data_IF_571027757719
#
_entry.id   IF_571027757719
#
_cell.length_a   1.000
_cell.length_b   1.000
_cell.length_c   1.000
_cell.angle_alpha   90.00
_cell.angle_beta   90.00
_cell.angle_gamma   90.00
#
_symmetry.space_group_name_H-M   'P 1'
#
loop_
_entity.id
_entity.type
_entity.pdbx_description
1 polymer ?
#
# COMPACT_ATOMS: atom_id res chain seq x y z
N UNK A 1 -5.17 30.00 -21.36
CA UNK A 1 -6.18 30.21 -19.90
C UNK A 1 -5.37 29.47 -19.72
N UNK A 2 -5.12 29.34 -17.90
CA UNK A 2 -4.64 28.41 -16.76
C UNK A 2 -5.15 27.14 -16.76
N UNK A 3 -4.68 25.86 -16.84
CA UNK A 3 -5.14 24.57 -16.86
C UNK A 3 -5.21 24.32 -15.41
N UNK A 4 -5.75 23.60 -14.41
CA UNK A 4 -5.80 23.05 -13.42
C UNK A 4 -5.12 21.49 -13.87
N UNK A 5 -3.97 21.18 -12.83
CA UNK A 5 -3.38 19.70 -12.57
C UNK A 5 -3.75 19.45 -11.18
N UNK A 6 -4.90 18.25 -11.07
CA UNK A 6 -5.33 17.53 -9.63
C UNK A 6 -4.01 16.25 -9.71
N UNK A 7 -3.74 16.77 -8.60
CA UNK A 7 -2.66 15.49 -7.89
C UNK A 7 -3.51 14.63 -7.01
N UNK A 8 -2.97 13.72 -6.59
CA UNK A 8 -3.70 12.53 -6.19
C UNK A 8 -3.45 11.80 -5.32
N UNK A 9 -2.47 10.35 -6.03
CA UNK A 9 -1.64 9.57 -5.48
C UNK A 9 -0.40 9.98 -6.58
N UNK A 10 -0.08 10.78 -6.72
CA UNK A 10 1.01 11.66 -8.14
C UNK A 10 1.71 12.22 -7.29
N UNK A 11 1.53 12.61 -5.97
CA UNK A 11 2.44 13.70 -5.50
C UNK A 11 4.08 13.79 -5.39
N UNK A 12 4.12 14.18 -6.57
CA UNK A 12 5.65 14.39 -7.57
C UNK A 12 5.79 15.16 -8.50
N UNK A 13 7.11 15.76 -8.66
CA UNK A 13 7.04 16.82 -9.98
C UNK A 13 8.01 16.10 -11.17
N UNK A 14 8.67 14.99 -10.53
CA UNK A 14 9.63 14.24 -11.47
C UNK A 14 8.73 12.82 -11.94
N UNK A 15 9.16 12.35 -13.30
CA UNK A 15 8.48 11.05 -13.89
C UNK A 15 7.08 11.17 -13.74
N UNK A 16 6.13 12.77 -14.11
CA UNK A 16 4.67 12.65 -13.87
C UNK A 16 4.40 13.19 -15.15
N UNK A 17 3.81 12.03 -16.39
CA UNK A 17 3.64 12.32 -17.69
C UNK A 17 2.78 13.25 -18.02
N UNK A 18 1.10 12.65 -17.08
CA UNK A 18 -0.15 14.03 -16.99
C UNK A 18 0.42 15.29 -16.39
N UNK A 19 0.94 15.62 -15.28
CA UNK A 19 1.51 16.90 -15.26
C UNK A 19 2.36 17.79 -16.57
N UNK A 20 2.97 16.70 -16.81
CA UNK A 20 4.21 17.54 -18.28
C UNK A 20 3.09 17.84 -19.48
N UNK A 21 2.00 16.86 -19.61
CA UNK A 21 1.08 17.20 -20.97
C UNK A 21 0.09 18.28 -20.11
N UNK A 22 -0.19 18.42 -19.00
CA UNK A 22 -0.90 19.96 -18.45
C UNK A 22 0.16 21.23 -18.87
N UNK A 23 1.36 20.47 -18.46
CA UNK A 23 2.23 22.20 -18.67
C UNK A 23 2.91 22.35 -19.82
N UNK A 24 2.56 21.32 -20.62
CA UNK A 24 3.06 21.80 -22.46
C UNK A 24 1.69 21.94 -23.24
N UNK A 25 0.40 21.76 -22.71
CA UNK A 25 -0.90 22.66 -23.08
C UNK A 25 -0.70 23.94 -22.65
N UNK A 26 -0.09 24.15 -21.40
CA UNK A 26 -0.75 25.58 -20.59
C UNK A 26 0.81 26.45 -21.79
N UNK A 27 1.16 25.63 -21.71
CA UNK A 27 2.59 26.46 -22.96
C UNK A 27 2.19 26.81 -24.22
N UNK A 28 1.31 26.23 -24.63
CA UNK A 28 0.76 26.26 -26.24
C UNK A 28 0.13 27.21 -26.03
N UNK A 29 -0.86 27.02 -25.40
CA UNK A 29 -1.81 27.77 -24.95
C UNK A 29 -1.62 29.70 -24.37
N UNK A 30 0.05 29.73 -24.64
CA UNK A 30 0.23 31.09 -24.23
C UNK A 30 0.58 31.75 -23.32
N UNK A 31 -0.55 30.70 -21.99
CA UNK A 31 -0.52 31.53 -21.01
C UNK A 31 -0.02 31.02 -19.69
N UNK A 32 0.23 30.02 -19.93
CA UNK A 32 1.89 28.86 -19.06
C UNK A 32 1.59 28.93 -17.53
N UNK A 33 0.12 29.13 -17.72
CA UNK A 33 0.32 28.87 -15.96
C UNK A 33 -1.01 28.05 -15.45
N UNK A 34 -0.04 26.67 -14.57
CA UNK A 34 -0.46 25.69 -14.07
C UNK A 34 -1.26 25.93 -12.31
N UNK A 35 -2.50 25.50 -12.12
CA UNK A 35 -2.91 25.34 -11.07
C UNK A 35 -2.89 24.28 -10.20
N UNK A 36 -2.14 24.06 -9.49
CA UNK A 36 -1.66 22.87 -8.62
C UNK A 36 -3.02 22.71 -7.62
N UNK A 37 -4.02 21.72 -7.76
CA UNK A 37 -4.80 21.41 -6.49
C UNK A 37 -4.94 19.76 -6.07
N UNK A 38 -4.71 20.03 -5.20
CA UNK A 38 -5.32 18.36 -3.67
C UNK A 38 -6.70 18.99 -3.49
N UNK A 39 -7.47 17.82 -4.10
CA UNK A 39 -8.64 17.78 -3.52
C UNK A 39 -8.43 16.21 -2.22
N UNK A 40 -9.08 16.50 -1.50
CA UNK A 40 -9.59 15.24 0.17
C UNK A 40 -11.30 16.05 0.80
N UNK A 41 -11.28 14.69 1.10
CA UNK A 41 -12.21 14.49 2.40
C UNK A 41 -11.87 14.34 3.65
N UNK A 42 -12.68 15.76 4.72
CA UNK A 42 -11.67 16.22 5.65
C UNK A 42 -11.97 15.05 6.79
N UNK A 43 -13.34 14.16 6.92
CA UNK A 43 -13.97 13.20 7.37
C UNK A 43 -13.21 11.83 7.30
N UNK A 44 -12.96 11.66 6.30
CA UNK A 44 -12.03 10.32 5.52
C UNK A 44 -10.56 10.10 6.59
N UNK A 45 -9.94 11.53 6.62
CA UNK A 45 -8.74 12.33 6.87
C UNK A 45 -8.69 12.03 8.82
N UNK A 46 -9.89 12.23 9.27
CA UNK A 46 -10.49 11.80 10.58
C UNK A 46 -10.07 10.58 11.43
N UNK A 47 -10.34 9.53 10.26
CA UNK A 47 -11.00 8.32 10.75
C UNK A 47 -9.29 7.93 10.27
N UNK A 48 -8.10 8.26 9.61
CA UNK A 48 -7.02 7.58 10.01
C UNK A 48 -6.55 7.35 10.85
N UNK A 49 -5.06 6.97 11.37
CA UNK A 49 -4.13 6.87 12.83
C UNK A 49 -3.83 7.85 12.31
N UNK A 50 -3.21 8.13 13.30
CA UNK A 50 -2.39 9.45 13.46
C UNK A 50 -0.59 9.32 12.85
N UNK A 51 -0.32 8.25 12.59
CA UNK A 51 0.89 7.85 11.79
C UNK A 51 0.62 8.12 9.91
N UNK A 52 -0.81 7.61 9.50
CA UNK A 52 -1.41 7.76 8.44
C UNK A 52 -2.04 9.59 8.64
N UNK A 53 -2.25 10.42 9.03
CA UNK A 53 -2.67 11.94 9.13
C UNK A 53 -1.06 12.39 9.19
N UNK A 54 0.05 11.92 9.63
CA UNK A 54 1.10 13.32 9.62
C UNK A 54 1.81 12.75 8.23
N UNK A 55 1.45 11.43 7.56
CA UNK A 55 2.27 10.92 6.55
C UNK A 55 1.41 11.72 5.19
N UNK A 56 0.21 11.86 4.94
CA UNK A 56 -0.48 12.64 4.37
C UNK A 56 -0.27 13.81 4.73
N UNK A 57 -0.41 15.07 5.59
CA UNK A 57 0.29 16.10 5.99
C UNK A 57 1.49 16.56 5.30
N UNK A 58 2.58 15.49 5.86
CA UNK A 58 4.15 15.43 5.51
C UNK A 58 4.32 15.49 3.93
N UNK A 59 3.51 14.44 3.10
CA UNK A 59 3.63 14.45 1.99
C UNK A 59 3.23 15.74 1.01
N UNK A 60 2.07 16.23 1.40
CA UNK A 60 1.23 17.13 1.16
C UNK A 60 2.44 18.65 1.33
N UNK A 61 3.18 18.58 2.27
CA UNK A 61 3.96 19.83 2.91
C UNK A 61 5.20 19.79 1.71
N UNK A 62 5.71 18.47 1.60
CA UNK A 62 6.75 18.42 0.67
C UNK A 62 6.47 18.66 -0.23
N UNK A 63 5.09 18.37 -1.45
CA UNK A 63 4.76 18.76 -2.67
C UNK A 63 4.53 20.23 -2.30
N UNK A 64 4.21 20.59 -1.65
CA UNK A 64 3.63 22.35 -1.76
C UNK A 64 4.99 23.12 -1.75
N UNK A 65 5.83 22.53 -0.51
CA UNK A 65 7.46 23.42 -0.98
C UNK A 65 8.01 23.00 -1.98
N UNK A 66 7.84 21.61 -3.22
CA UNK A 66 8.75 21.79 -4.28
C UNK A 66 8.10 22.66 -5.07
N UNK A 67 6.72 23.38 -5.37
CA UNK A 67 5.97 24.03 -5.76
C UNK A 67 6.28 25.58 -5.53
N UNK A 68 7.30 26.19 -4.44
CA UNK A 68 6.75 27.47 -4.22
C UNK A 68 5.84 27.84 -3.08
N UNK A 69 5.53 26.57 -2.73
CA UNK A 69 3.95 27.04 -2.02
C UNK A 69 2.96 27.45 -2.38
N UNK A 70 2.70 27.01 -3.61
CA UNK A 70 1.38 27.07 -4.95
C UNK A 70 -0.05 26.12 -4.23
N UNK A 71 0.44 25.03 -3.82
CA UNK A 71 -0.72 23.76 -3.69
C UNK A 71 -2.50 24.21 -3.27
N UNK A 72 -3.08 24.44 -4.26
CA UNK A 72 -4.60 24.84 -3.66
C UNK A 72 -5.03 23.49 -2.93
N UNK A 73 -5.08 23.51 -1.63
CA UNK A 73 -6.38 22.36 -0.98
C UNK A 73 -7.23 22.44 -0.76
N UNK A 74 -8.66 21.79 -1.22
CA UNK A 74 -10.03 22.21 -1.65
C UNK A 74 -10.81 20.40 -0.25
N UNK A 75 -10.49 21.27 0.62
CA UNK A 75 -11.42 20.30 1.60
C UNK A 75 -13.07 19.89 1.81
N UNK A 76 -13.20 19.06 0.99
CA UNK A 76 -14.72 18.77 0.53
C UNK A 76 -15.26 17.34 0.86
N UNK A 77 -16.70 16.71 0.94
CA UNK A 77 -16.66 15.18 0.61
C UNK A 77 -17.57 14.95 -0.86
N UNK A 78 -17.46 15.92 -1.33
CA UNK A 78 -18.14 15.98 -2.75
C UNK A 78 -16.94 16.94 -3.46
N UNK A 79 -16.64 16.04 -4.91
CA UNK A 79 -16.56 16.33 -6.05
C UNK A 79 -16.86 17.74 -6.84
N UNK A 80 -17.96 18.27 -6.29
CA UNK A 80 -18.34 19.11 -6.85
C UNK A 80 -17.68 20.81 -6.22
N UNK A 81 -17.23 20.65 -5.19
CA UNK A 81 -16.30 21.97 -4.83
C UNK A 81 -15.20 21.96 -5.45
N UNK A 82 -14.73 21.04 -6.60
CA UNK A 82 -13.57 21.05 -7.33
C UNK A 82 -14.15 21.59 -8.68
N UNK A 83 -15.03 20.98 -8.84
CA UNK A 83 -15.15 21.85 -10.34
C UNK A 83 -16.10 23.05 -10.26
N UNK A 84 -16.59 23.71 -8.39
CA UNK A 84 -17.15 24.86 -8.35
C UNK A 84 -15.69 25.95 -8.88
N UNK A 85 -14.33 24.96 -8.14
CA UNK A 85 -13.68 25.81 -7.88
C UNK A 85 -12.62 26.29 -9.61
N UNK A 86 -12.54 25.49 -10.11
CA UNK A 86 -12.21 25.62 -11.65
C UNK A 86 -13.17 26.08 -12.48
N UNK A 87 -14.32 26.58 -11.97
CA UNK A 87 -15.51 27.37 -12.54
C UNK A 87 -15.08 28.86 -12.22
N UNK A 88 -14.47 28.75 -10.85
CA UNK A 88 -14.41 30.26 -10.63
C UNK A 88 -13.04 30.76 -10.84
N UNK A 89 -12.31 29.21 -11.06
CA UNK A 89 -10.83 29.82 -11.87
C UNK A 89 -10.86 29.89 -13.10
N UNK A 90 -11.51 30.44 -13.62
CA UNK A 90 -12.19 30.32 -15.16
C UNK A 90 -11.33 29.56 -16.20
N UNK A 91 -11.27 28.01 -15.77
CA UNK A 91 -10.24 27.31 -16.55
C UNK A 91 -10.82 26.25 -17.64
N UNK A 92 -10.52 25.75 -18.52
CA UNK A 92 -11.67 24.69 -19.65
C UNK A 92 -10.82 23.16 -19.21
N UNK A 93 -9.34 23.21 -18.18
CA UNK A 93 -9.19 21.86 -18.35
C UNK A 93 -8.83 21.49 -17.10
N UNK A 94 -9.17 20.53 -16.33
CA UNK A 94 -8.68 19.69 -15.38
C UNK A 94 -7.98 18.57 -15.75
N UNK A 95 -6.55 18.54 -15.60
CA UNK A 95 -5.48 17.15 -15.87
C UNK A 95 -5.62 16.48 -14.69
N UNK A 96 -5.46 15.35 -14.36
CA UNK A 96 -5.07 14.02 -13.34
C UNK A 96 -4.40 12.81 -14.23
N UNK A 97 -3.62 12.14 -13.26
CA UNK A 97 -3.00 10.85 -13.28
C UNK A 97 -4.46 10.07 -13.31
N UNK A 98 -4.42 9.11 -14.23
CA UNK A 98 -5.67 8.18 -14.49
C UNK A 98 -5.99 7.08 -13.26
N UNK A 99 -6.57 7.34 -12.13
CA UNK A 99 -7.06 5.84 -11.86
C UNK A 99 -7.56 4.84 -12.07
N UNK A 100 -7.19 3.75 -11.24
CA UNK A 100 -7.51 2.43 -11.91
C UNK A 100 -7.97 1.52 -10.72
N UNK A 101 -7.81 2.07 -9.31
CA UNK A 101 -8.71 1.20 -7.97
C UNK A 101 -9.84 2.11 -8.31
N UNK A 102 -11.21 1.41 -7.84
CA UNK A 102 -12.46 1.58 -7.46
C UNK A 102 -12.82 3.23 -7.39
N UNK A 103 -11.98 3.35 -5.87
CA UNK A 103 -12.40 4.73 -5.14
C UNK A 103 -12.45 5.76 -6.66
N UNK A 104 -10.82 5.63 -7.12
CA UNK A 104 -10.29 6.72 -7.63
C UNK A 104 -10.92 6.69 -9.00
N UNK A 105 -11.61 5.49 -9.87
CA UNK A 105 -12.45 5.42 -10.90
C UNK A 105 -13.54 6.00 -10.58
N UNK A 106 -14.03 5.98 -8.99
CA UNK A 106 -15.52 6.43 -8.58
C UNK A 106 -15.48 8.22 -8.77
N UNK A 107 -14.21 8.24 -8.08
CA UNK A 107 -14.01 10.38 -7.92
C UNK A 107 -13.78 10.25 -9.54
N UNK A 108 -13.18 10.38 -9.96
CA UNK A 108 -13.05 10.30 -11.82
C UNK A 108 -14.72 10.75 -12.57
N UNK A 109 -15.78 9.54 -12.00
CA UNK A 109 -16.54 9.69 -12.81
C UNK A 109 -17.66 10.89 -12.34
N UNK A 110 -17.43 10.87 -10.80
CA UNK A 110 -17.74 12.18 -10.38
C UNK A 110 -17.84 13.48 -10.45
N UNK A 111 -16.19 13.53 -10.43
CA UNK A 111 -15.93 15.12 -10.87
C UNK A 111 -16.35 15.25 -12.64
N UNK A 112 -16.07 14.15 -13.35
CA UNK A 112 -16.73 13.95 -15.19
C UNK A 112 -18.21 14.53 -14.92
N UNK A 113 -19.11 14.10 -14.12
CA UNK A 113 -20.69 14.45 -14.34
C UNK A 113 -20.49 16.11 -13.60
N UNK A 114 -20.49 16.35 -12.28
CA UNK A 114 -20.28 17.68 -12.13
C UNK A 114 -19.99 18.66 -13.11
N UNK A 115 -19.02 18.20 -13.74
CA UNK A 115 -18.66 19.26 -14.98
C UNK A 115 -19.59 19.15 -16.27
N UNK A 116 -20.68 18.25 -16.32
CA UNK A 116 -21.44 18.42 -17.43
C UNK A 116 -22.27 19.52 -17.57
N UNK A 117 -21.77 20.05 -18.83
CA UNK A 117 -22.45 21.77 -18.96
C UNK A 117 -21.70 22.89 -18.80
N UNK A 118 -20.79 22.80 -18.04
CA UNK A 118 -19.80 23.73 -17.46
C UNK A 118 -18.44 24.39 -18.59
N UNK A 119 -18.21 23.37 -20.05
CA UNK A 119 -17.71 24.04 -21.06
C UNK A 119 -16.23 22.98 -20.03
N UNK A 120 -15.87 23.07 -19.04
CA UNK A 120 -14.70 22.62 -18.62
C UNK A 120 -14.29 21.25 -18.93
N UNK A 121 -13.34 20.41 -18.93
CA UNK A 121 -12.56 18.98 -19.36
C UNK A 121 -12.15 18.53 -18.37
N UNK A 122 -12.13 17.10 -18.17
CA UNK A 122 -11.22 16.31 -17.71
C UNK A 122 -10.39 15.58 -18.64
N UNK A 123 -9.23 16.05 -18.36
CA UNK A 123 -8.30 15.07 -19.14
C UNK A 123 -7.41 13.82 -18.16
N UNK A 124 -7.56 12.52 -18.39
CA UNK A 124 -6.53 11.72 -17.91
C UNK A 124 -5.49 11.42 -18.25
N UNK A 125 -4.80 10.97 -17.93
CA UNK A 125 -4.09 10.59 -18.46
C UNK A 125 -2.41 9.59 -17.78
N UNK A 126 -1.68 9.27 -18.24
CA UNK A 126 -1.02 8.21 -17.75
C UNK A 126 -1.32 6.70 -16.48
N UNK A 127 -0.86 6.48 -16.03
CA UNK A 127 -1.08 6.13 -14.50
C UNK A 127 -0.38 5.83 -13.46
N UNK A 128 -0.44 5.21 -12.45
CA UNK A 128 0.65 5.17 -11.09
C UNK A 128 1.22 3.97 -11.02
N UNK A 129 1.18 3.17 -12.36
CA UNK A 129 2.20 2.37 -12.48
C UNK A 129 3.07 2.73 -14.10
N UNK A 130 3.80 1.45 -13.78
CA UNK A 130 4.77 1.54 -15.28
C UNK A 130 4.30 0.94 -16.59
N UNK A 131 3.17 0.11 -16.30
CA UNK A 131 2.60 -0.87 -17.30
C UNK A 131 0.85 -0.45 -16.68
N UNK A 132 0.00 0.45 -18.12
CA UNK A 132 -1.31 0.92 -17.24
C UNK A 132 -2.17 -0.85 -16.87
N UNK A 133 -2.64 -0.87 -15.59
CA UNK A 133 -4.24 -1.67 -15.56
C UNK A 133 -4.90 -2.32 -16.64
N UNK A 134 -5.03 -3.22 -17.25
CA UNK A 134 -5.72 -3.57 -17.90
C UNK A 134 -4.77 -3.93 -19.33
N UNK A 135 -3.85 -3.24 -19.41
CA UNK A 135 -3.03 -4.03 -20.54
C UNK A 135 -2.30 -5.09 -20.68
N UNK A 136 -2.01 -5.83 -19.93
CA UNK A 136 -1.27 -7.10 -19.60
C UNK A 136 -2.52 -8.02 -19.93
N UNK A 137 -2.30 -8.82 -20.99
CA UNK A 137 -3.81 -9.80 -21.45
C UNK A 137 -2.57 -11.08 -22.24
N UNK A 138 -3.54 -12.05 -22.29
CA UNK A 138 -2.53 -13.39 -22.71
C UNK A 138 -3.22 -13.36 -24.22
N UNK A 139 -2.25 -13.18 -25.33
CA UNK A 139 -1.90 -12.98 -26.43
C UNK A 139 -3.02 -14.14 -27.20
N UNK A 140 -3.71 -15.18 -27.01
CA UNK A 140 -4.48 -15.85 -27.20
C UNK A 140 -5.83 -15.86 -27.60
N UNK A 141 -6.87 -14.81 -26.16
CA UNK A 141 -8.14 -14.96 -26.49
C UNK A 141 -8.33 -13.09 -25.66
N UNK A 142 -7.22 -12.36 -25.27
CA UNK A 142 -7.05 -10.89 -24.52
C UNK A 142 -7.48 -11.30 -23.31
N UNK A 143 -7.89 -12.36 -22.73
CA UNK A 143 -8.11 -12.85 -20.93
C UNK A 143 -6.86 -12.30 -20.11
N UNK A 144 -7.39 -11.91 -18.88
CA UNK A 144 -6.46 -11.56 -18.25
C UNK A 144 -5.63 -12.66 -17.90
N UNK A 145 -4.16 -12.35 -16.63
CA UNK A 145 -3.42 -13.62 -16.02
C UNK A 145 -4.27 -13.69 -15.07
N UNK A 146 -4.23 -15.00 -14.38
CA UNK A 146 -4.66 -15.39 -12.59
C UNK A 146 -3.26 -15.60 -12.19
N UNK A 147 -2.37 -15.81 -12.04
CA UNK A 147 -0.84 -16.47 -12.07
C UNK A 147 -0.10 -15.62 -12.11
N UNK A 148 0.89 -15.11 -11.42
CA UNK A 148 1.65 -13.84 -11.15
C UNK A 148 3.12 -14.05 -12.94
N UNK A 149 3.22 -15.51 -12.33
CA UNK A 149 4.75 -15.79 -13.06
C UNK A 149 4.17 -15.31 -15.08
N UNK A 150 3.40 -15.95 -15.31
CA UNK A 150 2.93 -15.66 -16.82
C UNK A 150 3.18 -13.88 -17.37
N UNK A 151 2.08 -13.60 -16.02
CA UNK A 151 1.75 -12.07 -15.92
C UNK A 151 3.18 -11.20 -15.87
N UNK A 152 4.28 -11.52 -15.00
CA UNK A 152 5.33 -10.78 -15.22
C UNK A 152 6.22 -10.85 -16.24
N UNK A 153 6.39 -12.10 -17.11
CA UNK A 153 6.42 -12.37 -18.48
C UNK A 153 6.31 -11.45 -19.61
N UNK A 154 4.53 -11.62 -19.76
CA UNK A 154 3.85 -10.49 -20.37
C UNK A 154 4.32 -9.11 -19.95
N UNK A 155 4.00 -8.78 -18.56
CA UNK A 155 4.20 -7.43 -18.13
C UNK A 155 5.79 -6.68 -18.89
N UNK A 156 6.80 -8.10 -18.38
CA UNK A 156 8.10 -7.39 -18.68
C UNK A 156 8.44 -7.57 -20.68
N UNK A 157 7.81 -7.65 -21.43
CA UNK A 157 7.85 -7.69 -22.75
C UNK A 157 7.45 -6.75 -23.45
N UNK A 158 5.78 -5.89 -22.30
CA UNK A 158 5.76 -5.11 -22.74
C UNK A 158 6.42 -3.60 -22.84
N UNK A 159 7.21 -3.95 -21.44
CA UNK A 159 7.87 -2.74 -20.90
C UNK A 159 7.29 -1.29 -20.76
N UNK A 160 8.31 -0.11 -20.42
CA UNK A 160 7.74 0.69 -20.03
C UNK A 160 9.08 2.03 -21.06
N UNK A 161 8.50 3.52 -20.69
CA UNK A 161 9.12 4.11 -21.26
C UNK A 161 10.06 4.41 -20.40
N UNK A 162 11.31 5.10 -20.47
CA UNK A 162 12.40 6.02 -19.97
C UNK A 162 11.39 7.16 -18.54
N UNK A 163 11.95 7.38 -17.45
CA UNK A 163 11.36 8.35 -16.59
C UNK A 163 11.44 9.63 -17.17
N UNK A 164 10.22 10.37 -17.29
CA UNK A 164 10.03 11.64 -17.91
C UNK A 164 10.84 12.91 -16.73
N UNK A 165 11.39 13.81 -17.22
CA UNK A 165 11.59 15.03 -16.87
C UNK A 165 10.46 15.88 -16.52
N UNK A 166 10.52 16.83 -15.78
CA UNK A 166 9.17 18.09 -15.46
C UNK A 166 9.56 18.70 -16.83
N UNK A 167 8.45 19.10 -17.30
CA UNK A 167 8.30 20.14 -18.45
C UNK A 167 8.67 21.52 -18.11
N UNK A 168 9.57 21.93 -18.60
CA UNK A 168 9.87 23.75 -18.31
C UNK A 168 9.30 24.74 -18.99
N UNK A 169 9.41 26.13 -18.25
CA UNK A 169 8.84 26.92 -19.18
C UNK A 169 7.14 27.64 -18.57
N UNK A 170 6.84 27.15 -17.89
CA UNK A 170 5.23 26.92 -17.28
C UNK A 170 5.73 27.79 -15.70
N UNK A 171 4.46 28.47 -15.11
CA UNK A 171 4.45 28.72 -14.01
C UNK A 171 3.62 28.23 -13.07
N UNK A 172 4.04 27.92 -11.85
CA UNK A 172 2.63 27.57 -11.04
C UNK A 172 1.75 28.97 -10.72
N UNK A 173 0.67 28.89 -11.08
CA UNK A 173 -0.46 29.83 -10.24
C UNK A 173 -0.09 30.15 -8.59
N UNK A 174 0.08 31.41 -8.02
CA UNK A 174 0.19 31.67 -6.96
C UNK A 174 -1.37 31.57 -6.51
N UNK A 175 -1.10 30.61 -4.74
CA UNK A 175 -2.30 29.96 -4.12
C UNK A 175 -2.81 31.46 -3.59
N UNK A 176 -4.46 31.13 -3.71
CA UNK A 176 -5.24 32.09 -3.31
C UNK A 176 -5.13 32.40 -1.64
N UNK A 177 -4.46 32.05 -0.86
CA UNK A 177 -4.16 32.36 0.46
C UNK A 177 -5.47 31.80 1.39
N UNK A 178 -6.52 31.04 0.83
CA UNK A 178 -7.55 30.18 1.77
C UNK A 178 -7.42 28.85 2.12
N UNK A 179 -6.36 28.00 1.01
CA UNK A 179 -6.36 26.99 1.30
C UNK A 179 -4.80 26.46 2.40
N UNK A 180 -5.51 25.16 3.19
CA UNK A 180 -4.43 25.31 4.03
C UNK A 180 -4.14 23.80 3.97
N UNK A 181 -3.04 22.95 4.09
CA UNK A 181 -3.25 21.82 4.15
C UNK A 181 -3.23 21.41 5.53
N UNK A 182 -4.14 19.96 5.52
CA UNK A 182 -4.67 19.04 6.68
C UNK A 182 -3.68 19.09 7.75
N UNK A 183 -3.30 19.60 8.59
CA UNK A 183 -3.08 19.08 10.26
C UNK A 183 -3.52 18.20 10.87
N UNK A 184 -2.73 17.24 11.52
CA UNK A 184 -3.24 16.12 12.29
C UNK A 184 -3.84 16.11 13.17
N UNK A 185 -5.13 15.52 13.42
CA UNK A 185 -5.65 15.67 15.06
C UNK A 185 -5.54 14.69 15.81
N UNK A 186 -4.04 13.41 15.40
CA UNK A 186 -4.46 12.85 16.32
C UNK A 186 -2.60 12.73 16.37
N UNK A 187 -1.91 12.62 17.53
CA UNK A 187 -0.59 12.45 18.12
C UNK A 187 0.03 10.74 17.12
N UNK A 188 1.42 11.23 16.98
CA UNK A 188 2.27 9.97 15.95
C UNK A 188 3.47 9.89 16.96
N UNK A 189 3.76 8.74 17.32
CA UNK A 189 5.12 8.19 18.62
C UNK A 189 7.06 8.85 17.75
N UNK A 190 6.52 9.74 16.42
CA UNK A 190 7.92 10.21 15.72
C UNK A 190 7.41 11.22 14.34
N UNK A 191 8.35 12.18 14.56
CA UNK A 191 8.29 12.66 12.96
C UNK A 191 8.63 11.73 11.65
N UNK A 192 6.93 11.59 11.26
CA UNK A 192 7.18 11.26 10.10
C UNK A 192 8.04 11.97 8.53
N UNK A 193 8.68 11.00 7.96
CA UNK A 193 9.36 11.64 6.92
C UNK A 193 9.09 11.31 5.16
N UNK A 194 8.34 12.13 4.46
CA UNK A 194 7.73 11.75 2.87
C UNK A 194 8.05 13.04 1.84
N UNK A 195 7.55 12.92 0.72
CA UNK A 195 7.71 13.45 -0.20
C UNK A 195 8.75 13.07 -1.40
N UNK A 196 8.66 14.04 -2.38
CA UNK A 196 9.94 13.16 -3.62
C UNK A 196 11.46 12.78 -3.23
N UNK A 197 11.43 14.13 -2.45
CA UNK A 197 13.29 14.39 -2.35
C UNK A 197 13.79 12.94 -1.29
N UNK A 198 13.00 12.48 -0.68
CA UNK A 198 13.49 11.70 0.46
C UNK A 198 13.14 9.77 0.31
N UNK A 199 11.81 10.06 -0.62
CA UNK A 199 11.68 8.84 -1.91
C UNK A 199 13.22 8.58 -2.67
N UNK A 200 13.39 9.41 -3.68
CA UNK A 200 14.68 9.39 -4.25
C UNK A 200 15.79 9.21 -3.03
N UNK A 201 15.95 9.93 -2.28
CA UNK A 201 17.28 9.45 -1.54
C UNK A 201 16.97 8.31 -0.18
N UNK A 202 15.91 7.65 -0.53
CA UNK A 202 15.91 6.48 0.17
C UNK A 202 16.24 5.40 -0.96
N UNK A 203 15.63 5.33 -2.02
CA UNK A 203 16.40 4.56 -3.61
C UNK A 203 17.22 4.24 -3.54
N UNK A 204 18.46 5.43 -3.53
CA UNK A 204 19.60 5.86 -3.91
C UNK A 204 20.29 4.84 -2.91
N UNK A 205 19.63 5.17 -1.56
CA UNK A 205 20.55 4.18 -0.07
C UNK A 205 20.45 3.24 -0.62
N UNK A 206 19.09 2.59 -0.99
CA UNK A 206 18.90 1.14 -1.13
C UNK A 206 19.60 0.34 -2.10
N UNK A 207 20.01 1.31 -3.35
CA UNK A 207 20.74 0.80 -4.38
C UNK A 207 22.20 0.89 -4.09
N UNK A 208 22.96 1.66 -2.84
CA UNK A 208 24.43 1.34 -2.71
C UNK A 208 24.60 0.46 -1.83
N UNK A 209 23.57 -0.09 -1.01
CA UNK A 209 23.80 -0.82 0.24
C UNK A 209 23.48 -2.60 0.87
N UNK A 210 21.99 -2.18 -0.28
CA UNK A 210 21.02 -3.64 -0.51
C UNK A 210 20.39 -4.24 -1.17
N UNK A 211 20.05 -3.50 -2.39
CA UNK A 211 19.72 -4.10 -3.69
C UNK A 211 21.25 -5.44 -3.99
N UNK A 212 22.11 -5.43 -4.07
CA UNK A 212 23.14 -6.42 -4.45
C UNK A 212 22.42 -8.12 -3.60
N UNK A 213 21.78 -8.05 -2.49
CA UNK A 213 22.12 -9.03 -1.48
C UNK A 213 20.17 -8.74 -1.27
N UNK A 214 19.38 -8.26 -2.00
CA UNK A 214 17.95 -8.57 -1.66
C UNK A 214 17.54 -9.43 -1.64
N UNK A 215 17.80 -10.50 -2.43
CA UNK A 215 17.54 -11.88 -3.40
C UNK A 215 17.18 -12.74 -2.09
N UNK A 216 18.78 -12.50 -0.85
CA UNK A 216 18.44 -13.31 0.03
C UNK A 216 17.70 -12.22 1.31
N UNK A 217 17.84 -11.33 1.78
CA UNK A 217 17.94 -10.59 2.59
C UNK A 217 16.66 -9.60 2.88
N UNK A 218 15.43 -9.38 1.46
CA UNK A 218 14.47 -9.30 1.89
C UNK A 218 13.27 -10.43 2.71
N UNK A 219 13.81 -11.13 3.16
CA UNK A 219 12.98 -12.02 3.98
C UNK A 219 13.26 -11.80 5.30
N UNK A 220 14.30 -11.14 5.88
CA UNK A 220 14.95 -11.12 6.94
C UNK A 220 14.42 -9.75 7.55
N UNK A 221 13.52 -9.59 8.90
CA UNK A 221 12.70 -8.23 9.34
C UNK A 221 13.60 -7.92 10.38
N UNK A 222 14.65 -8.89 10.70
CA UNK A 222 15.60 -7.99 11.93
C UNK A 222 16.94 -7.74 10.88
N UNK A 223 16.82 -7.51 9.79
CA UNK A 223 18.17 -7.17 8.66
C UNK A 223 17.14 -5.55 7.90
N UNK A 224 18.16 -4.73 7.87
CA UNK A 224 17.36 -3.55 7.12
C UNK A 224 17.70 -3.84 5.59
N UNK A 225 17.30 -5.06 4.89
CA UNK A 225 17.32 -5.24 3.55
C UNK A 225 16.38 -5.18 2.83
N UNK A 226 15.54 -4.12 2.80
CA UNK A 226 13.94 -3.88 2.04
C UNK A 226 14.69 -2.53 1.56
N UNK A 227 14.06 -1.78 0.47
CA UNK A 227 14.00 -0.61 0.26
C UNK A 227 13.31 0.07 1.09
N UNK A 228 12.01 0.13 1.75
CA UNK A 228 11.26 1.30 2.54
C UNK A 228 10.57 1.74 1.78
N UNK A 229 10.59 1.84 0.31
CA UNK A 229 9.47 2.49 -0.17
C UNK A 229 8.40 2.48 -0.90
N UNK A 230 7.89 1.41 -0.37
CA UNK A 230 6.45 1.13 0.06
C UNK A 230 5.02 2.38 0.08
N UNK A 231 5.73 3.15 0.93
CA UNK A 231 5.20 4.49 1.69
C UNK A 231 4.83 5.37 -0.10
N UNK A 232 6.68 5.47 -0.35
CA UNK A 232 6.57 6.30 -1.30
C UNK A 232 5.83 5.81 -3.06
N UNK A 233 5.72 4.57 -2.99
CA UNK A 233 5.36 3.95 -3.88
C UNK A 233 3.14 4.21 -4.01
N UNK A 234 2.72 4.05 -2.58
CA UNK A 234 1.52 4.14 -2.27
C UNK A 234 1.00 5.72 -2.19
N UNK A 235 1.90 6.61 -1.98
CA UNK A 235 1.39 7.93 -2.38
C UNK A 235 1.79 8.83 -3.72
N UNK A 236 2.57 7.68 -3.68
CA UNK A 236 3.22 8.17 -5.84
C UNK A 236 4.32 9.22 -5.44
N UNK A 237 4.55 9.61 -4.78
CA UNK A 237 6.26 10.06 -3.90
C UNK A 237 7.36 9.99 -5.42
N UNK A 238 7.42 8.78 -5.50
CA UNK A 238 8.22 7.99 -6.45
C UNK A 238 7.62 7.15 -7.35
N UNK A 239 7.83 7.41 -8.61
CA UNK A 239 6.84 6.54 -10.18
C UNK A 239 7.82 4.97 -10.08
N UNK A 240 7.17 4.06 -10.42
CA UNK A 240 7.38 2.54 -10.42
C UNK A 240 9.04 2.68 -11.94
N UNK A 241 8.30 3.43 -12.69
CA UNK A 241 9.38 3.58 -13.86
C UNK A 241 10.66 4.48 -13.29
N UNK A 242 11.12 5.09 -12.55
CA UNK A 242 11.97 5.72 -11.65
C UNK A 242 12.75 4.71 -11.15
N UNK A 243 12.08 3.63 -10.36
CA UNK A 243 12.89 2.49 -9.45
C UNK A 243 13.09 1.42 -11.16
N UNK A 244 12.82 1.33 -11.60
CA UNK A 244 12.68 -0.16 -12.77
C UNK A 244 14.21 0.64 -13.59
N UNK A 245 14.28 2.07 -14.12
CA UNK A 245 15.16 2.69 -15.08
C UNK A 245 16.68 1.83 -14.44
N UNK A 246 17.00 2.11 -13.75
CA UNK A 246 18.76 1.78 -13.20
C UNK A 246 18.99 0.47 -12.82
N UNK A 247 17.74 -0.18 -12.89
CA UNK A 247 18.21 -1.74 -12.82
C UNK A 247 18.35 -3.04 -13.56
N UNK A 248 19.34 -3.71 -13.65
CA UNK A 248 20.37 -4.51 -14.41
C UNK A 248 19.13 -6.00 -14.39
N UNK A 249 20.74 -6.92 -14.81
CA UNK A 249 19.81 -8.32 -14.91
C UNK A 249 20.63 -9.12 -13.79
N UNK A 250 20.90 -8.20 -12.84
CA UNK A 250 21.83 -9.02 -11.59
C UNK A 250 20.96 -9.32 -10.39
N UNK A 251 21.25 -10.76 -9.61
CA UNK A 251 19.77 -11.21 -9.32
C UNK A 251 18.68 -10.50 -8.40
N UNK A 252 19.67 -9.66 -7.10
CA UNK A 252 18.91 -8.24 -6.51
C UNK A 252 18.02 -7.60 -6.91
N UNK A 253 18.45 -7.17 -8.01
CA UNK A 253 17.74 -6.08 -9.08
C UNK A 253 16.46 -6.67 -9.68
N UNK A 254 16.55 -8.08 -10.44
CA UNK A 254 15.93 -8.95 -10.89
C UNK A 254 14.49 -9.23 -9.88
N UNK A 255 15.23 -9.85 -8.59
CA UNK A 255 13.80 -9.88 -7.72
C UNK A 255 13.01 -8.82 -7.18
N UNK A 256 14.15 -7.57 -7.06
CA UNK A 256 13.72 -6.27 -6.94
C UNK A 256 12.62 -6.26 -7.83
N UNK A 257 12.60 -6.31 -9.28
CA UNK A 257 12.21 -5.50 -10.28
C UNK A 257 10.48 -6.69 -10.04
N UNK A 258 10.90 -7.78 -9.70
CA UNK A 258 9.90 -8.38 -9.30
C UNK A 258 8.62 -8.43 -8.28
N UNK A 259 9.27 -7.97 -7.33
CA UNK A 259 8.18 -7.17 -6.73
C UNK A 259 7.75 -6.05 -6.87
N UNK A 260 8.10 -5.23 -7.34
CA UNK A 260 7.45 -3.96 -8.05
C UNK A 260 6.43 -4.93 -9.44
N UNK A 261 6.59 -5.57 -9.97
CA UNK A 261 5.58 -6.20 -10.99
C UNK A 261 4.28 -6.94 -10.05
N UNK A 262 4.70 -7.37 -8.72
CA UNK A 262 4.09 -8.02 -7.73
C UNK A 262 2.60 -6.98 -7.74
N UNK A 263 2.83 -5.80 -7.86
CA UNK A 263 2.12 -4.35 -7.30
C UNK A 263 1.58 -4.14 -8.41
N UNK A 264 1.96 -4.11 -9.43
CA UNK A 264 1.19 -4.23 -11.02
C UNK A 264 0.52 -5.29 -11.08
N UNK A 265 0.66 -6.28 -10.59
CA UNK A 265 0.02 -7.51 -11.05
C UNK A 265 -1.21 -7.45 -9.85
N UNK A 266 -1.52 -7.20 -9.25
CA UNK A 266 -2.35 -6.92 -8.29
C UNK A 266 -3.50 -5.66 -8.28
N UNK A 267 -2.69 -4.76 -8.79
CA UNK A 267 -3.30 -3.55 -9.00
C UNK A 267 -4.24 -4.08 -10.80
N UNK A 268 -3.27 -4.57 -11.86
CA UNK A 268 -4.26 -4.89 -12.93
C UNK A 268 -5.58 -6.23 -12.91
N UNK A 269 -5.49 -7.03 -11.10
CA UNK A 269 -6.30 -8.07 -10.73
C UNK A 269 -7.45 -7.15 -9.98
N UNK A 270 -7.51 -6.11 -9.40
CA UNK A 270 -8.34 -5.22 -8.91
C UNK A 270 -9.13 -4.45 -9.72
N UNK A 271 -8.45 -4.23 -11.22
CA UNK A 271 -9.08 -3.36 -11.76
C UNK A 271 -9.48 -4.12 -12.33
N UNK A 272 -9.41 -5.56 -12.99
CA UNK A 272 -10.51 -6.03 -13.78
C UNK A 272 -11.42 -6.67 -12.69
N UNK A 273 -11.65 -6.94 -11.75
CA UNK A 273 -12.64 -7.66 -10.63
C UNK A 273 -12.32 -6.73 -9.38
N UNK A 274 -13.60 -5.60 -9.20
CA UNK A 274 -13.76 -4.58 -8.36
C UNK A 274 -14.34 -4.69 -7.58
N UNK A 275 -14.46 -5.84 -7.11
CA UNK A 275 -15.39 -6.36 -6.11
C UNK A 275 -14.62 -6.98 -4.88
N UNK A 276 -13.54 -7.35 -5.56
CA UNK A 276 -12.14 -8.27 -4.91
C UNK A 276 -11.63 -7.27 -3.60
N UNK A 277 -11.94 -6.18 -3.87
CA UNK A 277 -11.95 -4.93 -2.62
C UNK A 277 -11.61 -5.62 -1.32
N UNK A 278 -13.21 -5.89 -1.35
CA UNK A 278 -13.62 -6.42 0.25
C UNK A 278 -14.34 -7.78 -0.05
N UNK A 279 -14.77 -8.59 -1.30
CA UNK A 279 -15.39 -9.66 -1.47
C UNK A 279 -14.18 -10.57 -2.13
N UNK A 280 -13.92 -12.00 -1.79
CA UNK A 280 -13.16 -13.00 -2.89
C UNK A 280 -13.28 -13.08 -4.04
N UNK A 281 -11.97 -13.46 -4.50
CA UNK A 281 -11.84 -13.66 -5.58
C UNK A 281 -12.41 -15.07 -6.08
N UNK A 282 -12.26 -16.01 -5.38
CA UNK A 282 -12.87 -17.51 -5.40
C UNK A 282 -13.97 -17.52 -4.61
N UNK A 283 -15.05 -17.46 -4.76
CA UNK A 283 -16.59 -17.13 -4.02
C UNK A 283 -16.89 -18.19 -3.33
N UNK A 284 -16.51 -19.55 -3.67
CA UNK A 284 -16.55 -20.72 -2.72
C UNK A 284 -16.22 -20.09 -1.39
N UNK A 285 -15.24 -19.33 -0.68
CA UNK A 285 -14.26 -19.00 0.54
C UNK A 285 -15.22 -18.07 1.13
N UNK A 286 -16.90 -18.07 1.01
CA UNK A 286 -18.17 -17.13 1.40
C UNK A 286 -18.94 -18.36 2.72
N UNK A 287 -18.82 -19.70 1.78
CA UNK A 287 -19.11 -20.85 2.73
C UNK A 287 -18.64 -21.07 3.69
N UNK A 288 -17.01 -20.61 4.00
CA UNK A 288 -16.05 -21.01 4.87
C UNK A 288 -16.82 -20.34 6.61
N UNK A 289 -16.60 -21.40 7.06
CA UNK A 289 -17.20 -21.23 8.35
C UNK A 289 -16.22 -20.43 9.70
N UNK A 290 -16.50 -19.31 10.01
CA UNK A 290 -15.50 -18.19 10.46
C UNK A 290 -15.92 -17.86 12.01
N UNK A 291 -15.21 -17.35 12.63
CA UNK A 291 -15.78 -17.37 13.98
C UNK A 291 -16.35 -16.40 14.09
N UNK A 292 -17.69 -16.10 14.87
CA UNK A 292 -18.29 -14.68 15.34
C UNK A 292 -18.69 -14.71 16.82
N UNK A 293 -19.49 -13.36 17.74
CA UNK A 293 -19.67 -13.04 18.24
C UNK A 293 -18.32 -12.42 19.82
N UNK A 294 -18.63 -12.59 20.65
CA UNK A 294 -17.65 -12.29 21.41
C UNK A 294 -16.23 -13.02 22.06
N UNK A 295 -16.47 -13.95 21.51
CA UNK A 295 -15.43 -14.51 21.52
C UNK A 295 -14.18 -14.39 20.09
N UNK A 296 -14.84 -13.72 19.29
CA UNK A 296 -14.24 -13.72 17.90
C UNK A 296 -13.22 -12.49 18.24
N UNK A 297 -14.60 -11.45 18.64
CA UNK A 297 -13.85 -9.91 19.20
C UNK A 297 -12.94 -9.74 20.10
N UNK A 298 -12.80 -10.88 21.09
CA UNK A 298 -11.56 -11.09 22.15
C UNK A 298 -10.69 -11.59 21.23
N UNK A 299 -10.38 -12.54 20.36
CA UNK A 299 -9.34 -12.56 19.45
C UNK A 299 -8.60 -11.55 18.78
N UNK A 300 -9.77 -11.05 17.82
CA UNK A 300 -9.34 -10.18 17.02
C UNK A 300 -8.34 -8.65 17.91
N UNK A 301 -9.24 -8.40 18.96
CA UNK A 301 -8.47 -7.32 20.16
C UNK A 301 -6.88 -8.22 20.78
N UNK A 302 -6.72 -9.00 21.03
CA UNK A 302 -5.98 -9.64 20.92
C UNK A 302 -4.76 -9.53 20.01
N UNK A 303 -5.12 -10.01 19.06
CA UNK A 303 -4.21 -10.05 17.42
C UNK A 303 -4.48 -8.55 17.31
N UNK A 304 -5.02 -7.25 17.19
CA UNK A 304 -4.63 -6.31 17.16
C UNK A 304 -3.74 -5.57 18.12
N UNK A 305 -3.73 -5.83 19.31
CA UNK A 305 -3.06 -5.49 20.45
C UNK A 305 -1.21 -5.74 20.53
N UNK A 306 -1.24 -7.10 19.42
CA UNK A 306 -0.11 -8.00 19.67
C UNK A 306 -0.07 -8.44 21.01
N UNK A 307 -0.86 -9.08 21.23
CA UNK A 307 -1.13 -10.01 23.03
C UNK A 307 -1.26 -11.27 22.79
N UNK A 308 -1.19 -12.09 21.76
CA UNK A 308 -1.44 -13.29 21.23
C UNK A 308 -0.93 -14.44 22.17
N UNK A 309 0.15 -13.95 22.45
CA UNK A 309 1.28 -14.85 22.71
C UNK A 309 2.30 -15.72 22.17
N UNK A 310 2.15 -15.05 20.53
CA UNK A 310 3.34 -15.68 19.87
C UNK A 310 4.05 -14.75 19.15
N UNK A 311 5.26 -14.85 20.02
CA UNK A 311 6.36 -13.55 19.58
C UNK A 311 6.66 -12.72 18.33
N UNK A 312 6.25 -13.48 16.69
CA UNK A 312 6.54 -13.30 16.16
C UNK A 312 5.33 -12.69 15.29
N UNK A 313 4.17 -13.21 15.39
CA UNK A 313 3.13 -12.53 15.58
C UNK A 313 2.57 -10.83 16.07
N UNK A 314 2.88 -11.01 17.01
CA UNK A 314 2.87 -10.16 18.36
C UNK A 314 3.87 -8.47 17.95
N UNK A 315 5.22 -9.10 17.34
CA UNK A 315 6.22 -7.86 17.18
C UNK A 315 5.79 -7.84 15.75
N UNK A 316 5.45 -8.22 14.99
CA UNK A 316 4.22 -7.61 13.67
C UNK A 316 3.31 -6.68 14.16
N UNK A 317 2.32 -6.75 14.95
CA UNK A 317 1.28 -6.27 15.43
C UNK A 317 1.75 -4.85 16.31
N UNK A 318 2.73 -4.76 16.86
CA UNK A 318 3.45 -3.73 17.81
C UNK A 318 4.45 -3.04 16.93
N UNK A 319 4.98 -3.75 15.82
CA UNK A 319 5.51 -2.67 15.21
C UNK A 319 4.69 -1.82 13.79
N UNK A 320 3.07 -2.56 13.49
CA UNK A 320 2.28 -1.65 13.05
C UNK A 320 2.01 -0.43 13.41
N UNK A 321 1.61 -1.05 15.02
CA UNK A 321 1.02 0.28 15.64
C UNK A 321 1.98 1.49 15.94
N UNK A 322 3.72 1.10 16.27
CA UNK A 322 4.59 2.10 16.36
C UNK A 322 5.49 2.75 15.21
N UNK A 323 4.96 1.48 14.26
CA UNK A 323 5.68 2.82 12.73
C UNK A 323 4.73 3.03 11.95
N UNK A 324 3.88 2.91 11.70
CA UNK A 324 2.51 2.58 10.48
C UNK A 324 3.16 1.83 9.54
N UNK A 325 4.17 0.66 9.55
CA UNK A 325 4.88 -0.13 8.52
C UNK A 325 5.60 -1.26 9.45
N UNK A 326 5.22 -2.12 8.76
CA UNK A 326 5.44 -3.73 9.07
C UNK A 326 6.15 -4.72 7.46
N UNK A 327 6.85 -5.37 7.84
CA UNK A 327 7.43 -6.15 7.11
C UNK A 327 7.06 -7.04 6.01
N UNK A 328 6.83 -7.02 4.97
CA UNK A 328 6.17 -7.71 4.30
C UNK A 328 6.16 -9.71 4.46
N UNK A 329 7.16 -10.06 5.27
CA UNK A 329 7.45 -11.46 5.76
C UNK A 329 6.24 -11.08 6.51
N UNK A 330 6.51 -10.72 7.48
CA UNK A 330 5.77 -10.50 8.59
C UNK A 330 3.74 -10.29 8.50
N UNK A 331 3.89 -9.36 7.22
CA UNK A 331 2.49 -9.21 6.87
C UNK A 331 1.73 -10.71 6.63
N UNK A 332 2.65 -11.63 6.24
CA UNK A 332 1.86 -13.08 5.95
C UNK A 332 1.74 -13.79 7.07
N UNK A 333 2.52 -13.78 8.09
CA UNK A 333 2.55 -14.57 9.26
C UNK A 333 1.27 -14.04 9.79
N UNK A 334 1.43 -12.77 10.35
CA UNK A 334 0.38 -12.05 11.04
C UNK A 334 -1.22 -12.15 10.29
N UNK A 335 -1.28 -12.28 8.97
CA UNK A 335 -2.59 -12.64 8.12
C UNK A 335 -3.10 -13.97 7.96
N UNK A 336 -1.92 -15.13 7.85
CA UNK A 336 -1.92 -16.33 7.61
C UNK A 336 -2.98 -16.80 9.53
N UNK A 337 -1.77 -16.16 10.68
CA UNK A 337 -3.04 -16.29 12.51
C UNK A 337 -3.91 -15.84 11.93
N UNK A 338 -4.42 -14.95 11.75
CA UNK A 338 -5.98 -14.28 11.80
C UNK A 338 -6.82 -15.36 11.02
N UNK A 339 -6.53 -15.44 9.97
CA UNK A 339 -7.28 -16.23 8.85
C UNK A 339 -7.19 -17.95 9.50
N UNK A 340 -6.61 -18.31 9.99
CA UNK A 340 -6.37 -19.72 10.01
C UNK A 340 -5.93 -20.70 11.58
N UNK A 341 -5.63 -19.48 11.96
CA UNK A 341 -5.16 -19.73 13.72
C UNK A 341 -6.38 -18.83 14.62
N UNK A 342 -7.15 -18.19 14.17
CA UNK A 342 -7.83 -17.28 14.82
C UNK A 342 -9.55 -17.93 14.09
N UNK A 343 -9.28 -18.44 13.14
CA UNK A 343 -10.63 -18.63 12.10
C UNK A 343 -11.37 -17.61 11.63
N UNK A 344 -10.95 -15.73 11.81
CA UNK A 344 -11.86 -14.72 11.56
C UNK A 344 -10.95 -14.47 9.92
N UNK A 345 -12.39 -13.72 9.47
CA UNK A 345 -12.17 -12.95 7.78
C UNK A 345 -11.21 -12.86 7.50
N UNK A 346 -11.08 -12.48 6.56
CA UNK A 346 -9.35 -11.72 5.93
C UNK A 346 -10.10 -10.53 6.10
N UNK A 347 -11.49 -10.04 5.87
CA UNK A 347 -11.89 -8.14 5.74
C UNK A 347 -11.45 -7.95 7.08
N UNK A 348 -11.53 -8.19 7.95
CA UNK A 348 -11.00 -7.97 9.51
C UNK A 348 -9.73 -7.73 9.57
N UNK A 349 -9.12 -7.97 9.09
CA UNK A 349 -7.44 -7.95 9.13
C UNK A 349 -6.82 -6.77 7.98
N UNK A 350 -7.47 -6.60 6.82
CA UNK A 350 -7.24 -5.76 6.07
C UNK A 350 -8.13 -4.65 6.23
N UNK A 351 -9.01 -4.35 7.16
CA UNK A 351 -9.55 -3.17 7.32
C UNK A 351 -8.52 -2.51 8.35
N UNK A 352 -7.85 -3.16 9.70
CA UNK A 352 -7.28 -2.63 10.29
C UNK A 352 -5.92 -1.84 9.82
N UNK A 353 -5.80 -3.34 8.54
CA UNK A 353 -4.04 -2.60 7.79
C UNK A 353 -4.52 -1.20 6.87
N UNK A 354 -5.65 -0.95 6.44
CA UNK A 354 -6.09 0.09 6.02
C UNK A 354 -5.70 1.53 7.00
N UNK A 355 -6.62 1.36 8.31
CA UNK A 355 -6.56 2.20 9.19
C UNK A 355 -5.09 2.46 9.57
N UNK A 356 -4.35 2.17 9.62
CA UNK A 356 -2.96 1.69 10.38
C UNK A 356 -1.43 2.13 9.11
N UNK A 357 -1.83 0.92 8.45
CA UNK A 357 -0.41 1.13 7.38
C UNK A 357 -0.38 2.50 6.70
N UNK A 358 0.63 3.33 6.95
CA UNK A 358 1.34 4.66 6.24
C UNK A 358 1.42 4.42 4.65
N UNK A 359 1.75 3.08 4.10
CA UNK A 359 1.74 2.23 2.47
C UNK A 359 0.62 2.06 1.93
N UNK A 360 -0.40 2.09 2.67
CA UNK A 360 -1.81 1.36 2.41
C UNK A 360 -2.04 1.59 0.78
N UNK A 361 -2.28 0.54 0.10
CA UNK A 361 -2.52 0.52 -1.11
C UNK A 361 -3.30 -0.90 -1.52
N UNK A 362 -4.55 -0.37 -2.15
CA UNK A 362 -6.09 -0.59 -1.80
C UNK A 362 -5.80 -2.10 -2.50
N UNK A 363 -4.97 -2.12 -3.57
CA UNK A 363 -4.91 -3.70 -4.19
C UNK A 363 -3.98 -4.70 -3.51
N UNK A 364 -3.18 -3.95 -3.47
CA UNK A 364 -1.74 -4.25 -2.74
C UNK A 364 -2.46 -5.31 -1.01
N UNK A 365 -2.88 -4.62 -0.62
CA UNK A 365 -3.74 -4.91 0.65
C UNK A 365 -5.02 -5.61 0.29
N UNK A 366 -6.09 -5.79 -0.35
CA UNK A 366 -6.73 -6.81 -0.37
C UNK A 366 -6.34 -8.67 -1.44
N UNK A 367 -5.36 -8.41 -1.85
CA UNK A 367 -5.00 -9.48 -2.70
C UNK A 367 -4.11 -9.99 -2.02
N UNK A 368 -3.20 -9.38 -0.96
CA UNK A 368 -1.98 -9.97 -0.44
C UNK A 368 -2.96 -10.91 0.84
N UNK A 369 -3.96 -10.13 1.60
CA UNK A 369 -4.81 -10.60 1.94
C UNK A 369 -5.37 -11.86 1.83
N UNK A 370 -5.80 -12.05 0.87
CA UNK A 370 -6.72 -12.76 0.39
C UNK A 370 -5.80 -14.13 -0.43
N UNK A 371 -4.67 -13.76 -0.56
CA UNK A 371 -3.87 -14.60 -1.21
C UNK A 371 -2.91 -15.49 0.12
N UNK A 372 -2.84 -14.69 1.56
CA UNK A 372 -2.69 -15.63 2.90
C UNK A 372 -3.41 -16.66 2.75
N UNK A 373 -5.10 -15.95 3.09
CA UNK A 373 -5.89 -16.42 3.29
C UNK A 373 -6.36 -17.87 2.06
N UNK A 374 -5.88 -17.94 1.19
CA UNK A 374 -5.98 -19.11 0.05
C UNK A 374 -7.56 -18.69 -0.71
N UNK A 375 -7.63 -17.59 -0.68
CA UNK A 375 -8.90 -17.51 -1.45
C UNK A 375 -8.87 -16.39 -2.81
N UNK A 376 -7.40 -15.62 -2.74
CA UNK A 376 -7.18 -14.86 -3.37
C UNK A 376 -6.47 -15.22 -5.31
N UNK A 377 -6.11 -14.54 -5.90
CA UNK A 377 -5.30 -15.04 -7.09
C UNK A 377 -4.09 -15.68 -6.77
N UNK A 378 -3.29 -15.96 -7.62
CA UNK A 378 -2.16 -16.85 -8.20
C UNK A 378 -1.93 -17.80 -6.37
N UNK A 379 -3.01 -17.74 -5.79
CA UNK A 379 -3.34 -18.99 -4.19
C UNK A 379 -2.19 -19.76 -4.70
N UNK A 380 -1.38 -20.45 -3.53
CA UNK A 380 -0.77 -21.77 -3.53
C UNK A 380 -1.59 -22.52 -4.12
N UNK A 381 -1.58 -23.66 -4.45
CA UNK A 381 -2.07 -25.23 -5.10
C UNK A 381 -2.53 -25.83 -4.05
N UNK A 382 -1.62 -25.41 -2.42
CA UNK A 382 -1.85 -26.20 -1.24
C UNK A 382 -2.45 -24.95 -0.42
N UNK A 383 -3.23 -25.47 0.44
CA UNK A 383 -3.29 -24.34 1.55
C UNK A 383 -2.34 -24.60 2.87
N UNK A 384 -1.63 -23.36 2.77
CA UNK A 384 -0.58 -23.47 3.29
C UNK A 384 -1.19 -22.68 4.93
N UNK A 385 -1.38 -23.13 5.95
CA UNK A 385 -1.18 -22.96 7.56
C UNK A 385 0.17 -22.48 7.51
N UNK A 386 0.91 -21.29 7.91
CA UNK A 386 1.74 -20.79 8.41
C UNK A 386 1.90 -21.21 9.74
N UNK A 387 3.14 -21.89 10.96
CA UNK A 387 3.73 -22.10 11.57
C UNK A 387 4.49 -20.92 12.27
N UNK A 388 3.70 -20.30 13.30
CA UNK A 388 4.36 -18.77 13.16
C UNK A 388 5.61 -19.04 14.07
N UNK A 389 5.90 -19.98 15.07
CA UNK A 389 6.77 -20.00 15.24
C UNK A 389 7.87 -20.48 14.46
N UNK A 390 7.72 -21.22 13.76
CA UNK A 390 8.63 -22.09 12.93
C UNK A 390 8.95 -20.61 11.63
N UNK A 391 8.26 -19.79 11.49
CA UNK A 391 8.79 -18.84 10.59
C UNK A 391 9.19 -18.22 11.55
N UNK A 392 9.38 -17.49 12.94
CA UNK A 392 10.06 -16.72 14.25
C UNK A 392 11.44 -17.44 13.97
N UNK A 393 12.33 -18.55 13.96
CA UNK A 393 13.22 -19.44 13.76
C UNK A 393 14.09 -18.76 12.40
N UNK A 394 12.81 -19.24 11.19
CA UNK A 394 13.52 -18.89 10.24
C UNK A 394 14.19 -17.65 9.46
N UNK A 395 13.25 -16.74 9.99
CA UNK A 395 13.35 -15.22 9.52
C UNK A 395 13.68 -13.96 10.06
N UNK A 396 14.05 -14.75 11.59
CA UNK A 396 14.53 -13.97 13.00
C UNK A 396 15.23 -14.61 13.19
N UNK A 397 16.61 -15.62 12.79
CA UNK A 397 17.25 -16.69 13.91
C UNK A 397 17.73 -16.26 14.87
N UNK A 398 17.89 -15.19 15.55
CA UNK A 398 18.86 -14.64 16.34
C UNK A 398 17.91 -14.21 17.35
N UNK A 399 16.65 -13.73 16.91
CA UNK A 399 15.36 -13.05 17.24
C UNK A 399 15.56 -11.59 17.74
N UNK A 400 16.11 -10.79 17.19
CA UNK A 400 16.71 -9.42 17.07
C UNK A 400 15.21 -8.68 16.38
N UNK A 401 14.06 -9.23 15.98
CA UNK A 401 12.91 -8.67 15.45
C UNK A 401 12.16 -8.81 16.95
N UNK A 402 12.13 -10.00 16.99
CA UNK A 402 11.48 -9.95 18.01
C UNK A 402 11.44 -8.92 19.64
N UNK A 403 12.72 -9.11 19.80
CA UNK A 403 13.39 -8.07 21.34
C UNK A 403 12.91 -6.59 20.66
N UNK A 404 13.01 -6.18 19.46
CA UNK A 404 12.82 -4.59 19.23
C UNK A 404 11.70 -4.44 19.43
N UNK A 405 10.72 -5.07 19.22
CA UNK A 405 8.80 -4.70 19.63
C UNK A 405 8.41 -5.37 20.73
N UNK A 406 9.03 -6.54 21.44
CA UNK A 406 8.57 -6.76 22.71
C UNK A 406 9.50 -6.50 23.75
N UNK A 407 10.00 -5.34 24.06
CA UNK A 407 10.88 -5.65 25.67
C UNK A 407 10.48 -5.93 26.74
N UNK A 408 9.38 -6.71 26.82
CA UNK A 408 8.94 -7.75 28.26
C UNK A 408 9.64 -9.68 27.57
N UNK A 409 10.49 -9.77 26.44
CA UNK A 409 11.33 -10.66 26.33
C UNK A 409 12.95 -10.56 25.87
N UNK A 410 13.40 -8.63 26.16
CA UNK A 410 14.66 -8.57 26.00
C UNK A 410 15.42 -9.50 26.42
N UNK A 411 15.18 -9.77 27.63
CA UNK A 411 16.10 -10.71 28.17
C UNK A 411 16.67 -11.96 28.03
N UNK A 412 15.61 -12.98 26.65
CA UNK A 412 15.66 -14.04 26.19
C UNK A 412 16.80 -13.59 24.92
N UNK A 413 18.23 -13.99 25.15
CA UNK A 413 18.90 -14.36 23.86
C UNK A 413 18.76 -15.27 22.95
N UNK A 414 19.06 -15.77 21.63
CA UNK A 414 18.94 -16.35 20.51
C UNK A 414 17.73 -17.00 20.41
N UNK A 415 17.58 -17.55 19.74
CA UNK A 415 16.48 -18.23 19.02
C UNK A 415 15.21 -18.55 19.95
N UNK A 416 15.55 -19.08 21.27
CA UNK A 416 14.25 -19.14 22.32
C UNK A 416 13.09 -18.18 22.42
N UNK A 417 14.22 -16.97 22.59
CA UNK A 417 12.76 -15.72 22.39
C UNK A 417 11.28 -16.11 21.66
N UNK A 418 11.38 -17.44 20.89
CA UNK A 418 9.99 -17.49 19.95
C UNK A 418 9.36 -18.20 20.44
N UNK A 419 9.53 -19.01 21.97
CA UNK A 419 9.02 -20.43 22.81
C UNK A 419 9.43 -19.76 24.04
N UNK A 420 8.93 -18.41 24.57
CA UNK A 420 9.71 -18.33 25.92
C UNK A 420 8.65 -19.21 26.69
N UNK A 421 7.59 -19.61 26.29
CA UNK A 421 7.24 -20.23 27.52
C UNK A 421 7.37 -22.09 27.73
N UNK A 422 8.29 -22.15 27.20
CA UNK A 422 9.48 -23.29 27.55
C UNK A 422 10.53 -22.93 28.06
N UNK A 423 10.88 -21.40 28.58
CA UNK A 423 12.08 -20.65 29.62
C UNK A 423 11.22 -20.85 31.02
N UNK A 424 11.50 -21.42 31.90
CA UNK A 424 11.04 -20.90 33.73
C UNK A 424 11.01 -19.49 34.01
N UNK A 425 12.02 -18.76 33.21
CA UNK A 425 12.06 -17.15 33.11
C UNK A 425 11.23 -16.73 32.36
N UNK A 426 10.88 -17.26 31.24
CA UNK A 426 10.53 -16.25 29.80
C UNK A 426 9.22 -15.92 29.71
N UNK A 427 8.34 -15.63 30.57
CA UNK A 427 7.62 -14.78 31.06
C UNK A 427 7.18 -14.05 31.99
N UNK A 428 8.60 -14.14 32.71
CA UNK A 428 8.28 -13.18 34.27
C UNK A 428 8.61 -11.55 33.80
N UNK A 429 8.38 -10.80 32.92
CA UNK A 429 8.18 -9.36 32.56
C UNK A 429 6.78 -9.47 31.98
N UNK A 430 5.65 -10.59 31.86
CA UNK A 430 4.36 -10.07 31.65
C UNK A 430 3.83 -9.92 30.26
N UNK A 431 4.87 -10.88 29.69
CA UNK A 431 4.64 -11.03 28.23
C UNK A 431 3.26 -12.09 28.50
N UNK A 432 2.29 -12.32 27.80
CA UNK A 432 1.25 -13.60 27.77
C UNK A 432 1.30 -15.21 27.36
N UNK A 433 0.96 -15.74 28.07
CA UNK A 433 1.05 -17.36 27.19
C UNK A 433 0.44 -17.22 25.96
N UNK A 434 0.91 -18.39 25.16
CA UNK A 434 -0.16 -18.26 24.04
C UNK A 434 -1.42 -18.57 24.06
N UNK A 435 -2.66 -17.75 22.94
CA UNK A 435 -3.97 -17.90 23.36
C UNK A 435 -4.65 -19.12 22.51
N UNK A 436 -3.73 -20.06 22.29
CA UNK A 436 -4.07 -21.21 21.36
C UNK A 436 -3.25 -21.85 21.48
N UNK A 437 -3.22 -23.19 21.11
CA UNK A 437 -2.28 -24.40 20.27
C UNK A 437 -2.55 -24.51 18.81
N UNK A 438 -1.60 -23.87 18.14
CA UNK A 438 -1.17 -23.90 16.81
C UNK A 438 -1.61 -25.13 15.85
N UNK A 439 -1.27 -26.40 16.55
CA UNK A 439 -1.26 -27.40 15.97
C UNK A 439 -3.23 -28.14 16.00
N UNK A 440 -3.88 -27.27 16.76
CA UNK A 440 -4.79 -27.85 17.10
C UNK A 440 -5.97 -26.98 15.82
N UNK A 441 -5.32 -25.94 16.06
CA UNK A 441 -6.18 -24.53 14.78
C UNK A 441 -5.95 -24.53 13.60
N UNK A 442 -4.70 -25.28 13.36
CA UNK A 442 -4.06 -26.01 12.02
C UNK A 442 -5.10 -27.07 11.88
N UNK A 443 -5.03 -27.86 12.44
CA UNK A 443 -6.01 -29.14 11.88
C UNK A 443 -7.85 -28.76 11.66
N UNK A 444 -8.07 -27.71 12.52
CA UNK A 444 -9.57 -27.49 12.25
C UNK A 444 -9.43 -26.77 11.58
N UNK A 445 -8.27 -25.59 11.00
CA UNK A 445 -8.52 -24.83 9.45
C UNK A 445 -8.50 -25.89 8.27
N UNK A 446 -7.91 -26.70 8.19
CA UNK A 446 -8.14 -27.67 7.34
C UNK A 446 -9.35 -28.44 7.08
N UNK A 447 -9.57 -28.68 8.36
CA UNK A 447 -11.39 -29.12 7.98
C UNK A 447 -11.84 -28.54 7.86
N UNK A 448 -12.32 -27.20 8.25
CA UNK A 448 -13.16 -26.17 7.58
C UNK A 448 -12.91 -25.73 5.71
N UNK A 449 -11.44 -26.33 5.53
CA UNK A 449 -11.66 -26.09 4.37
C UNK A 449 -11.97 -26.89 3.43
N UNK A 450 -11.84 -28.34 4.06
CA UNK A 450 -12.96 -29.85 3.44
C UNK A 450 -14.15 -29.21 3.17
N UNK A 451 -14.54 -28.72 4.16
CA UNK A 451 -16.59 -28.15 4.11
C UNK A 451 -17.20 -27.52 3.25
N UNK A 452 -15.58 -26.86 2.08
CA UNK A 452 -15.77 -26.21 1.33
C UNK A 452 -16.02 -26.68 -0.31
N UNK A 453 -14.84 -27.38 0.09
CA UNK A 453 -14.77 -28.41 -1.32
C UNK A 453 -15.68 -29.06 -1.56
N UNK A 454 -16.54 -29.79 -0.91
CA UNK A 454 -17.58 -31.10 -1.28
C UNK A 454 -18.90 -30.16 -1.71
N UNK A 455 -18.66 -28.52 -1.72
CA UNK A 455 -19.61 -28.36 -2.55
C UNK A 455 -19.77 -27.61 -3.64
#
# INVERSE_FOLDING_TARGET
MARIFWFRRDRRLQDNLALNSCAAAAIADGDKMVIPVFWFNGSDFENLSGLRQHSLTESLKALDESMGSNLEVIDSPDMGALAAYATSAKVRFIHATESFDPEGIAEQRALASKLKGTGIELVLEDSYYAVKPGTVAKPTDGSAYRVYTPFYKAWFQIGWSAPAKLTKGFDWKPRSGKSKIPSPTKSAPFKVKAGEAFALETFRRFQSRAIGDYSENRNRPDLSGTSHLSHALAHGEIHPRTLLAPLSDLDGHTVFRKEIAWREFYADVLYRNPHTLDDYYEPRFKAMRYDTGAKAKSKLERWQSGTTGFPMVDAGMRQLLTTGWMHNRVRMIVASFLVKDLHLEWQLGAKWFEQNLTDFDPASNSHGWQWTAGCGTDASPYYRVFNPILQGYKFDPQGNYVRKFIPELSHILGPEVHEPWLLVDGLQNGYPEPMLDHSVERDESLARLEEIKVK
#
